data_IF_374224309843
#
_entry.id   IF_374224309843
#
_cell.length_a   1.000
_cell.length_b   1.000
_cell.length_c   1.000
_cell.angle_alpha   90.00
_cell.angle_beta   90.00
_cell.angle_gamma   90.00
#
_symmetry.space_group_name_H-M   'P 1'
#
loop_
_entity.id
_entity.type
_entity.pdbx_description
1 polymer ?
#
# COMPACT_ATOMS: atom_id res chain seq x y z
N UNK A 1 42.51 6.46 -3.97
CA UNK A 1 42.01 5.87 -4.93
C UNK A 1 39.92 6.21 -4.50
N UNK A 2 39.29 6.73 -4.93
CA UNK A 2 38.18 7.13 -4.76
C UNK A 2 37.53 5.56 -5.60
N UNK A 3 36.83 4.29 -4.30
CA UNK A 3 35.84 3.79 -4.92
C UNK A 3 34.81 4.33 -5.72
N UNK A 4 34.56 3.54 -7.29
CA UNK A 4 33.32 3.99 -7.35
C UNK A 4 32.27 3.15 -7.38
N UNK A 5 31.51 3.60 -6.15
CA UNK A 5 30.19 2.73 -5.64
C UNK A 5 29.71 3.33 -6.46
N UNK A 6 29.34 2.69 -7.37
CA UNK A 6 27.97 2.30 -7.94
C UNK A 6 26.76 2.60 -7.18
N UNK A 7 25.96 3.41 -7.29
CA UNK A 7 24.56 4.09 -6.92
C UNK A 7 23.58 3.04 -7.14
N UNK A 8 22.98 2.66 -5.96
CA UNK A 8 21.90 1.53 -6.09
C UNK A 8 20.77 2.70 -6.94
N UNK A 9 20.34 2.19 -8.00
CA UNK A 9 18.90 2.57 -8.40
C UNK A 9 19.57 4.24 -8.72
N UNK A 10 20.58 4.49 -9.11
CA UNK A 10 21.00 5.78 -9.57
C UNK A 10 21.53 6.58 -8.50
N UNK A 11 20.65 6.65 -7.28
CA UNK A 11 20.43 7.63 -5.59
C UNK A 11 21.16 7.02 -4.72
N UNK A 12 20.87 5.45 -4.85
CA UNK A 12 21.10 5.30 -3.31
C UNK A 12 22.31 4.61 -3.06
N UNK A 13 23.25 5.39 -1.76
CA UNK A 13 24.20 5.10 -1.36
C UNK A 13 24.97 3.79 0.12
N UNK A 14 25.31 2.95 -0.23
CA UNK A 14 25.20 1.91 0.85
C UNK A 14 26.42 2.11 1.60
N UNK A 15 26.45 2.97 2.32
CA UNK A 15 27.26 3.07 3.20
C UNK A 15 27.49 2.85 4.49
N UNK A 16 26.89 1.36 5.07
CA UNK A 16 27.13 0.51 6.08
C UNK A 16 27.18 -0.91 5.66
N UNK A 17 27.93 -1.63 6.29
CA UNK A 17 28.21 -3.00 6.03
C UNK A 17 28.36 -3.77 7.15
N UNK A 18 28.10 -4.90 7.40
CA UNK A 18 28.08 -5.96 6.13
C UNK A 18 26.49 -5.55 6.49
N UNK A 19 25.67 -5.86 5.32
CA UNK A 19 24.29 -6.24 4.75
C UNK A 19 24.03 -7.75 4.37
N UNK A 20 25.04 -8.93 4.67
CA UNK A 20 24.91 -10.32 4.53
C UNK A 20 24.88 -10.49 5.79
N UNK A 21 24.36 -11.40 6.39
CA UNK A 21 24.66 -12.01 7.29
C UNK A 21 24.10 -13.40 6.77
N UNK A 22 25.07 -14.51 7.49
CA UNK A 22 24.64 -16.39 7.08
C UNK A 22 24.10 -16.54 6.00
N UNK A 23 25.15 -15.15 4.74
CA UNK A 23 24.49 -15.81 3.14
C UNK A 23 23.13 -14.45 2.87
N UNK A 24 22.32 -14.23 3.99
CA UNK A 24 21.06 -13.92 3.93
C UNK A 24 21.28 -12.00 3.66
N UNK A 25 20.72 -11.52 2.90
CA UNK A 25 20.17 -10.13 3.20
C UNK A 25 20.05 -9.27 4.02
N UNK A 26 20.21 -8.34 5.29
CA UNK A 26 19.69 -7.90 6.18
C UNK A 26 18.29 -7.48 6.61
N UNK A 27 17.16 -7.66 6.58
CA UNK A 27 16.07 -6.68 6.49
C UNK A 27 15.81 -5.56 6.02
N UNK A 28 16.67 -4.78 6.99
CA UNK A 28 16.98 -3.00 6.40
C UNK A 28 16.92 -3.25 5.03
N UNK A 29 18.57 -3.81 5.14
CA UNK A 29 18.56 -3.65 3.59
C UNK A 29 17.60 -4.09 2.19
N UNK A 30 16.76 -4.93 2.65
CA UNK A 30 15.86 -5.63 1.99
C UNK A 30 15.00 -4.46 1.87
N UNK A 31 14.43 -3.87 2.83
CA UNK A 31 13.38 -2.39 3.11
C UNK A 31 13.55 -1.75 2.14
N UNK A 32 15.00 -1.06 2.25
CA UNK A 32 15.73 0.37 1.69
C UNK A 32 15.74 -0.54 0.38
N UNK A 33 16.68 -1.20 -0.20
CA UNK A 33 16.77 -1.37 -1.71
C UNK A 33 15.02 -1.27 -1.84
N UNK A 34 14.28 -2.41 -1.47
CA UNK A 34 12.54 -1.79 -1.85
C UNK A 34 11.78 -1.37 -2.42
N UNK A 35 12.21 -0.29 -1.43
CA UNK A 35 11.69 1.06 -1.32
C UNK A 35 12.27 2.11 -2.65
N UNK A 36 13.73 1.75 -2.91
CA UNK A 36 14.34 2.41 -4.11
C UNK A 36 13.71 1.55 -5.12
N UNK A 37 13.70 1.01 -5.13
CA UNK A 37 13.19 0.42 -6.11
C UNK A 37 11.95 0.54 -6.81
N UNK A 38 11.24 0.78 -6.21
CA UNK A 38 9.61 0.86 -6.25
C UNK A 38 9.71 2.60 -6.82
N UNK A 39 10.79 3.36 -6.21
CA UNK A 39 10.82 4.76 -6.91
C UNK A 39 11.83 5.46 -8.30
N UNK A 40 12.67 4.43 -7.90
CA UNK A 40 13.62 4.36 -9.46
C UNK A 40 13.84 3.09 -10.01
N UNK A 41 12.89 2.28 -10.06
CA UNK A 41 13.10 0.77 -10.76
C UNK A 41 13.18 1.28 -12.60
N UNK A 42 13.64 0.84 -12.81
CA UNK A 42 13.16 0.94 -14.73
C UNK A 42 12.91 -0.20 -14.91
N UNK A 43 12.38 -0.26 -16.50
CA UNK A 43 12.65 -1.71 -17.17
C UNK A 43 11.32 -2.78 -16.66
N UNK A 44 11.74 -4.02 -15.89
CA UNK A 44 11.06 -4.88 -15.65
C UNK A 44 10.56 -4.82 -13.87
N UNK A 45 11.25 -3.39 -13.92
CA UNK A 45 10.91 -3.36 -12.50
C UNK A 45 10.15 -1.89 -12.38
N UNK A 46 10.11 -1.07 -13.46
CA UNK A 46 8.82 -0.05 -13.18
C UNK A 46 7.53 -0.43 -12.90
N UNK A 47 6.96 0.10 -12.31
CA UNK A 47 5.22 -0.01 -11.59
C UNK A 47 4.78 1.23 -12.28
N UNK A 48 3.25 1.59 -12.67
CA UNK A 48 2.80 2.73 -12.57
C UNK A 48 1.83 3.20 -11.44
N UNK A 49 1.78 1.99 -10.18
CA UNK A 49 1.50 2.45 -9.32
C UNK A 49 2.47 3.31 -8.32
N UNK A 50 3.65 3.17 -8.48
CA UNK A 50 5.15 3.83 -7.81
C UNK A 50 5.04 5.29 -8.89
N UNK A 51 4.41 5.43 -9.40
CA UNK A 51 4.80 6.90 -10.64
C UNK A 51 4.70 8.06 -9.84
N UNK A 52 5.66 8.95 -10.30
CA UNK A 52 5.93 10.21 -9.07
C UNK A 52 6.70 9.87 -7.70
N UNK A 53 7.03 8.76 -7.45
CA UNK A 53 7.31 8.31 -5.65
C UNK A 53 8.64 8.88 -5.63
N UNK A 54 9.15 9.20 -5.16
CA UNK A 54 10.58 9.72 -4.85
C UNK A 54 10.96 9.45 -3.32
N UNK A 55 12.41 9.20 -2.96
CA UNK A 55 12.61 8.88 -1.59
C UNK A 55 13.19 10.80 -1.38
N UNK A 56 13.39 11.12 0.02
CA UNK A 56 13.91 12.00 0.63
C UNK A 56 15.12 11.51 0.35
N UNK A 57 16.48 12.79 0.21
CA UNK A 57 17.48 12.84 0.42
C UNK A 57 18.24 11.74 1.46
N UNK A 58 17.80 12.40 2.70
CA UNK A 58 18.69 12.06 3.74
C UNK A 58 18.80 10.11 3.93
N UNK A 59 17.27 9.63 3.47
CA UNK A 59 17.36 7.77 3.02
C UNK A 59 17.67 7.42 1.60
N UNK A 60 18.66 8.32 1.01
CA UNK A 60 19.10 7.77 0.29
C UNK A 60 20.63 7.35 0.72
N UNK A 61 20.85 7.90 1.95
CA UNK A 61 22.24 7.01 2.55
C UNK A 61 21.18 5.77 3.30
N UNK A 62 21.80 4.50 3.51
CA UNK A 62 21.65 3.47 3.71
C UNK A 62 21.72 3.99 5.35
N UNK A 63 22.85 4.20 6.14
CA UNK A 63 22.86 4.54 7.16
C UNK A 63 21.62 5.24 7.99
N UNK A 64 21.11 6.23 7.48
CA UNK A 64 19.72 7.31 7.49
C UNK A 64 18.76 6.16 7.59
N UNK A 65 18.42 5.66 6.75
CA UNK A 65 17.28 4.56 6.32
C UNK A 65 17.54 3.39 7.77
N UNK A 66 18.36 3.37 8.04
CA UNK A 66 18.62 2.35 8.85
C UNK A 66 18.37 2.70 10.52
N UNK A 67 19.28 3.92 10.71
CA UNK A 67 18.63 4.05 12.42
C UNK A 67 17.18 4.60 12.06
N UNK A 68 16.65 5.18 11.33
CA UNK A 68 14.95 4.94 11.18
C UNK A 68 14.55 3.47 11.38
N UNK A 69 14.79 2.39 10.69
CA UNK A 69 14.47 1.27 10.55
C UNK A 69 14.51 0.77 12.13
N UNK A 70 15.87 0.62 12.83
CA UNK A 70 16.15 0.32 14.15
C UNK A 70 15.49 0.71 15.13
N UNK A 71 15.28 2.03 14.70
CA UNK A 71 13.88 2.37 15.68
C UNK A 71 12.75 2.33 15.73
N UNK A 72 12.03 2.20 14.61
CA UNK A 72 10.89 2.18 14.62
C UNK A 72 10.21 0.79 13.60
N UNK A 73 11.08 -0.12 13.56
CA UNK A 73 10.57 -1.47 12.99
C UNK A 73 10.26 -2.29 14.11
N UNK A 74 8.67 -2.93 13.38
CA UNK A 74 8.34 -4.33 14.27
C UNK A 74 7.90 -4.88 13.03
N UNK A 75 8.69 -6.36 13.94
CA UNK A 75 8.53 -7.19 12.95
C UNK A 75 7.35 -8.04 12.46
N UNK A 76 7.46 -8.23 11.12
CA UNK A 76 6.49 -8.64 10.54
C UNK A 76 5.52 -7.79 10.05
N UNK A 77 6.33 -6.24 10.33
CA UNK A 77 5.40 -5.24 9.17
C UNK A 77 5.92 -4.79 8.10
N UNK A 78 5.38 -3.97 7.39
CA UNK A 78 5.87 -3.58 6.26
C UNK A 78 5.77 -1.58 5.81
N UNK A 79 6.89 -1.34 5.40
CA UNK A 79 7.25 0.27 5.61
C UNK A 79 5.91 0.57 4.11
N UNK A 80 5.55 1.46 4.52
CA UNK A 80 4.24 2.25 4.04
C UNK A 80 4.37 4.10 4.04
N UNK A 81 4.25 4.72 3.01
CA UNK A 81 3.58 6.04 2.76
C UNK A 81 3.05 6.74 2.93
N UNK A 82 1.90 6.14 2.59
CA UNK A 82 0.37 6.20 1.93
C UNK A 82 -0.53 6.62 3.23
N UNK A 83 -0.62 5.73 3.87
CA UNK A 83 -1.93 5.61 5.08
C UNK A 83 -1.95 6.61 6.13
N UNK A 84 -0.50 7.37 6.36
CA UNK A 84 -0.24 8.99 7.13
C UNK A 84 -1.03 9.66 6.55
N UNK A 85 -0.67 9.95 4.75
CA UNK A 85 -0.92 10.93 4.13
C UNK A 85 -0.88 10.40 2.78
N UNK A 86 -2.46 10.62 2.75
CA UNK A 86 -2.98 9.99 1.42
C UNK A 86 -2.95 10.26 -0.07
N UNK A 87 -2.12 9.90 -0.78
CA UNK A 87 -1.77 10.53 -1.67
C UNK A 87 -0.54 11.41 -1.91
N UNK A 88 0.14 10.54 -1.03
CA UNK A 88 1.78 10.86 -0.60
C UNK A 88 2.38 10.30 -1.74
N UNK A 89 3.68 10.87 -1.88
CA UNK A 89 4.79 10.46 -3.25
C UNK A 89 6.21 10.12 -2.71
N UNK A 90 6.13 10.92 -1.14
CA UNK A 90 7.38 10.79 -0.61
C UNK A 90 7.79 9.44 0.30
N UNK A 91 9.26 8.79 0.08
CA UNK A 91 9.08 7.98 1.12
C UNK A 91 10.30 9.31 2.10
N UNK A 92 9.94 8.86 3.64
CA UNK A 92 10.44 9.77 4.43
C UNK A 92 10.26 9.26 6.09
N UNK A 93 10.90 9.50 6.68
CA UNK A 93 11.35 9.40 8.16
C UNK A 93 9.98 10.30 8.77
N UNK A 94 9.21 11.20 7.96
CA UNK A 94 8.24 11.70 8.36
C UNK A 94 6.96 11.35 7.91
N UNK A 95 7.15 10.61 6.51
CA UNK A 95 5.85 10.51 5.67
C UNK A 95 5.44 8.80 6.37
N UNK A 96 6.45 8.12 6.62
CA UNK A 96 6.47 6.43 6.34
C UNK A 96 5.87 6.03 7.92
N UNK A 97 5.74 4.69 8.35
CA UNK A 97 5.26 4.23 9.18
C UNK A 97 5.52 2.75 8.76
N UNK A 98 5.80 1.87 9.68
CA UNK A 98 5.78 0.27 9.32
C UNK A 98 4.38 -0.19 10.28
N UNK A 99 3.58 -0.97 9.23
CA UNK A 99 2.10 -1.21 9.34
C UNK A 99 2.26 -2.82 9.16
N UNK A 100 1.39 -3.51 9.85
CA UNK A 100 0.90 -5.39 9.80
C UNK A 100 0.40 -5.23 8.60
N UNK A 101 1.34 -6.27 7.83
CA UNK A 101 1.01 -6.74 6.09
C UNK A 101 -0.26 -7.01 6.32
N UNK A 102 -1.39 -7.14 6.79
CA UNK A 102 -2.62 -7.51 7.10
C UNK A 102 -3.75 -6.20 7.03
N UNK A 103 -2.86 -4.79 7.14
CA UNK A 103 -3.40 -3.88 7.39
C UNK A 103 -3.52 -3.01 5.95
N UNK A 104 -1.76 -3.21 5.36
CA UNK A 104 -1.28 -2.75 3.93
C UNK A 104 -1.99 -3.75 2.69
N UNK A 105 -2.19 -5.40 3.18
CA UNK A 105 -3.16 -5.85 2.38
C UNK A 105 -4.64 -5.70 1.88
N UNK A 106 -5.20 -5.08 3.54
CA UNK A 106 -6.56 -4.67 3.14
C UNK A 106 -6.95 -3.25 2.59
N UNK A 107 -5.98 -2.65 2.63
CA UNK A 107 -5.94 -0.93 1.72
C UNK A 107 -5.63 -1.23 0.50
N UNK A 108 -4.60 -2.46 -0.09
CA UNK A 108 -4.29 -1.83 -1.09
C UNK A 108 -5.19 -2.63 -2.30
N UNK A 109 -5.68 -1.39 -3.21
CA UNK A 109 -6.76 -2.17 -4.26
C UNK A 109 -5.83 -2.47 -5.67
N UNK A 110 -6.14 -3.50 -6.05
CA UNK A 110 -5.41 -4.09 -7.62
C UNK A 110 -5.88 -3.72 -8.68
N UNK A 111 -5.70 -2.23 -8.68
CA UNK A 111 -6.67 -1.41 -9.73
C UNK A 111 -6.59 -2.15 -10.93
N UNK A 112 -5.03 -2.66 -11.48
CA UNK A 112 -4.80 -3.13 -12.45
C UNK A 112 -5.52 -4.42 -13.27
N UNK A 113 -6.63 -5.16 -12.13
CA UNK A 113 -6.75 -6.03 -12.70
C UNK A 113 -8.86 -6.18 -12.39
N UNK A 114 -9.53 -4.73 -12.89
CA UNK A 114 -10.70 -4.04 -12.73
C UNK A 114 -11.11 -4.70 -14.19
N UNK A 115 -12.20 -5.57 -14.47
CA UNK A 115 -12.82 -5.23 -16.04
C UNK A 115 -13.66 -3.66 -15.60
N UNK A 116 -14.79 -4.03 -16.25
CA UNK A 116 -15.56 -2.70 -16.36
C UNK A 116 -16.58 -1.95 -15.73
N UNK A 117 -16.64 -2.56 -14.25
CA UNK A 117 -17.58 -2.50 -12.97
C UNK A 117 -16.57 -1.90 -11.85
N UNK A 118 -17.07 -1.10 -11.17
CA UNK A 118 -16.88 -0.61 -9.80
C UNK A 118 -16.36 -1.47 -9.08
N UNK A 119 -15.12 -1.15 -7.97
CA UNK A 119 -14.16 -1.85 -7.42
C UNK A 119 -15.52 -2.50 -6.08
N UNK A 120 -15.26 -3.81 -6.31
CA UNK A 120 -16.41 -4.10 -5.44
C UNK A 120 -17.22 -5.35 -5.50
N UNK A 121 -17.75 -5.18 -7.39
CA UNK A 121 -18.83 -5.33 -7.88
C UNK A 121 -17.78 -6.06 -9.43
N UNK A 122 -18.47 -7.34 -9.47
CA UNK A 122 -18.54 -7.67 -10.69
C UNK A 122 -19.64 -8.79 -11.66
N UNK A 123 -20.12 -8.74 -12.94
CA UNK A 123 -21.12 -9.43 -13.36
C UNK A 123 -21.26 -11.01 -12.93
N UNK A 124 -22.10 -11.40 -12.65
CA UNK A 124 -21.92 -12.85 -12.05
C UNK A 124 -22.08 -13.49 -13.93
N UNK A 125 -21.32 -14.66 -13.69
CA UNK A 125 -21.21 -15.89 -15.31
C UNK A 125 -22.67 -16.33 -15.30
N UNK A 126 -23.58 -15.92 -16.42
CA UNK A 126 -24.66 -16.83 -16.55
C UNK A 126 -25.67 -15.79 -15.55
N UNK A 127 -25.58 -14.76 -14.99
CA UNK A 127 -26.68 -13.79 -14.81
C UNK A 127 -26.69 -12.33 -15.09
N UNK A 128 -27.89 -11.61 -15.07
CA UNK A 128 -27.85 -10.16 -15.30
C UNK A 128 -27.19 -9.55 -14.18
N UNK A 129 -27.54 -10.06 -12.98
CA UNK A 129 -27.04 -9.55 -12.05
C UNK A 129 -25.47 -9.08 -11.54
N UNK A 130 -25.30 -8.38 -10.72
CA UNK A 130 -23.74 -7.95 -9.76
C UNK A 130 -23.52 -8.74 -8.51
N UNK A 131 -21.95 -9.24 -8.30
CA UNK A 131 -21.98 -9.93 -6.96
C UNK A 131 -21.28 -8.83 -6.78
N UNK A 132 -21.30 -8.68 -5.39
CA UNK A 132 -20.68 -8.16 -4.33
C UNK A 132 -20.22 -9.28 -3.40
N UNK A 133 -18.40 -9.20 -2.97
CA UNK A 133 -17.92 -9.95 -1.98
C UNK A 133 -16.55 -9.04 -1.58
N UNK A 134 -16.16 -9.45 -0.69
CA UNK A 134 -14.79 -8.90 0.10
C UNK A 134 -14.03 -9.74 0.60
N UNK A 135 -13.00 -9.81 0.43
CA UNK A 135 -11.95 -10.77 1.61
C UNK A 135 -11.45 -10.09 2.66
N UNK A 136 -11.78 -10.96 3.78
CA UNK A 136 -11.35 -10.68 4.72
C UNK A 136 -10.18 -12.03 5.54
N UNK A 137 -9.31 -11.56 5.69
CA UNK A 137 -8.53 -12.73 6.03
C UNK A 137 -8.13 -13.99 5.74
N UNK A 138 -7.98 -13.49 3.98
CA UNK A 138 -8.02 -14.93 3.41
C UNK A 138 -9.15 -15.24 2.58
N UNK A 139 -10.59 -15.10 3.40
CA UNK A 139 -11.64 -15.51 3.05
C UNK A 139 -12.52 -14.62 2.34
N UNK A 140 -13.41 -15.27 1.33
CA UNK A 140 -14.47 -14.34 0.95
C UNK A 140 -15.54 -14.47 1.16
N UNK A 141 -16.23 -13.31 1.58
CA UNK A 141 -17.20 -12.93 1.99
C UNK A 141 -18.46 -12.36 0.84
N UNK A 142 -19.59 -13.35 0.95
CA UNK A 142 -20.31 -13.09 -0.09
C UNK A 142 -21.78 -11.86 0.70
N UNK A 143 -21.39 -10.68 -0.54
CA UNK A 143 -22.48 -9.56 0.09
C UNK A 143 -23.81 -9.41 -0.21
N UNK A 144 -23.92 -9.74 -1.46
CA UNK A 144 -25.19 -10.02 -1.99
C UNK A 144 -25.13 -10.18 -3.67
N UNK A 145 -26.20 -10.08 -4.33
CA UNK A 145 -26.85 -10.26 -5.64
C UNK A 145 -27.49 -8.74 -6.02
N UNK A 146 -27.11 -7.76 -6.64
CA UNK A 146 -27.28 -6.89 -7.35
C UNK A 146 -28.08 -6.70 -8.53
N UNK A 147 -29.27 -5.66 -8.95
CA UNK A 147 -29.25 -5.39 -10.31
C UNK A 147 -28.75 -4.11 -10.93
N UNK A 148 -27.83 -3.31 -10.36
CA UNK A 148 -26.79 -2.38 -10.86
C UNK A 148 -25.97 -2.95 -9.76
N UNK A 149 -24.33 -2.42 -11.07
CA UNK A 149 -22.97 -2.08 -10.24
C UNK A 149 -22.98 -1.65 -9.34
N UNK A 150 -23.30 -0.24 -9.26
CA UNK A 150 -23.44 0.93 -8.01
C UNK A 150 -24.13 0.36 -7.14
N UNK A 151 -25.09 -0.36 -7.00
CA UNK A 151 -25.49 -0.71 -5.64
C UNK A 151 -24.39 -2.30 -4.70
N UNK A 152 -24.14 -3.10 -5.78
CA UNK A 152 -23.04 -4.19 -5.51
C UNK A 152 -21.74 -3.46 -5.36
N UNK A 153 -20.98 -2.22 -5.77
CA UNK A 153 -20.41 -1.63 -4.84
C UNK A 153 -20.84 -1.01 -3.61
N UNK A 154 -21.58 -0.61 -3.34
CA UNK A 154 -21.83 0.53 -2.11
C UNK A 154 -22.17 -0.31 -0.80
N UNK A 155 -22.32 -2.21 -1.15
CA UNK A 155 -22.50 -2.71 -0.33
C UNK A 155 -21.11 -3.58 -0.52
N UNK A 156 -20.14 -3.51 -0.90
CA UNK A 156 -18.80 -3.57 -0.64
C UNK A 156 -18.12 -2.02 0.23
N UNK A 157 -18.24 -1.65 -0.38
CA UNK A 157 -17.69 0.21 0.26
C UNK A 157 -18.33 -0.10 1.69
N UNK A 158 -19.55 -0.18 1.70
CA UNK A 158 -19.83 -0.26 3.00
C UNK A 158 -19.23 -1.24 4.25
N UNK A 159 -19.72 -2.42 3.75
CA UNK A 159 -18.60 -3.22 4.78
C UNK A 159 -17.41 -3.06 4.68
N UNK A 160 -16.61 -2.44 3.37
CA UNK A 160 -15.01 -2.00 3.87
C UNK A 160 -14.84 -1.19 4.48
N UNK A 161 -15.88 -0.22 4.74
CA UNK A 161 -15.91 1.06 5.93
C UNK A 161 -16.04 0.25 7.04
N UNK A 162 -17.09 -0.38 7.21
CA UNK A 162 -17.08 -1.20 8.38
C UNK A 162 -16.39 -1.97 9.20
N UNK A 163 -15.23 -2.32 8.48
CA UNK A 163 -14.47 -3.60 8.81
C UNK A 163 -13.12 -2.09 9.06
N UNK A 164 -13.15 -1.19 8.44
CA UNK A 164 -12.17 0.41 8.34
C UNK A 164 -12.06 0.43 9.81
N UNK A 165 -13.35 0.74 10.03
CA UNK A 165 -13.38 1.43 11.59
C UNK A 165 -13.14 -0.11 12.75
N UNK A 166 -12.90 -1.27 12.77
CA UNK A 166 -12.66 -2.31 13.32
C UNK A 166 -10.84 -2.33 13.55
N UNK A 167 -10.17 -1.37 12.60
CA UNK A 167 -8.95 -1.35 12.59
C UNK A 167 -8.66 -0.18 13.43
N UNK A 168 -9.32 0.90 14.26
CA UNK A 168 -9.12 2.03 15.45
C UNK A 168 -8.35 1.33 16.27
N UNK A 169 -8.33 0.29 17.35
CA UNK A 169 -7.71 0.01 18.14
C UNK A 169 -5.66 -0.48 18.42
N UNK A 170 -6.22 -0.85 16.97
CA UNK A 170 -4.64 -1.10 16.44
C UNK A 170 -3.80 -0.33 15.65
N UNK A 171 -4.53 1.03 14.79
CA UNK A 171 -3.80 2.38 14.33
C UNK A 171 -3.52 3.04 15.39
N UNK A 172 -4.40 2.96 16.82
CA UNK A 172 -4.53 4.30 17.34
C UNK A 172 -2.75 3.65 18.45
N UNK A 173 -2.87 2.29 18.36
CA UNK A 173 -1.53 1.82 19.00
C UNK A 173 0.05 1.80 18.42
N UNK A 174 -0.40 1.97 16.76
CA UNK A 174 1.32 2.25 15.75
C UNK A 174 0.91 3.73 15.39
N UNK A 175 0.15 5.14 15.32
CA UNK A 175 -0.04 6.13 15.10
C UNK A 175 -1.14 6.84 15.76
N UNK A 176 -0.99 7.56 16.17
CA UNK A 176 -2.90 8.64 16.31
C UNK A 176 -3.59 8.73 14.95
N UNK A 177 -2.89 9.54 14.38
CA UNK A 177 -3.56 9.33 12.44
C UNK A 177 -3.66 8.64 11.66
N UNK A 178 -2.91 7.17 12.03
CA UNK A 178 -3.36 6.37 11.03
C UNK A 178 -4.60 5.74 10.80
N UNK A 179 -5.19 5.65 11.93
CA UNK A 179 -6.70 5.62 11.66
C UNK A 179 -7.54 6.52 10.89
N UNK A 180 -7.19 7.65 10.81
CA UNK A 180 -7.72 8.36 10.20
C UNK A 180 -7.34 8.47 8.73
N UNK A 181 -6.23 8.37 8.13
CA UNK A 181 -5.57 7.64 6.92
C UNK A 181 -6.26 7.21 6.59
N UNK A 182 -6.44 5.60 6.76
CA UNK A 182 -6.76 4.76 6.66
C UNK A 182 -8.59 4.94 6.25
N UNK A 183 -9.40 5.22 6.90
CA UNK A 183 -10.65 6.57 6.48
C UNK A 183 -10.26 6.86 5.29
N UNK A 184 -9.90 8.09 5.14
CA UNK A 184 -9.49 8.32 3.98
C UNK A 184 -9.11 8.07 2.55
N UNK A 185 -7.99 6.94 2.59
CA UNK A 185 -7.97 5.99 1.90
C UNK A 185 -9.20 5.04 1.72
N UNK A 186 -9.87 4.38 2.54
CA UNK A 186 -11.24 4.05 2.36
C UNK A 186 -11.84 4.74 1.46
N UNK A 187 -12.23 6.12 1.86
CA UNK A 187 -13.43 6.97 1.32
C UNK A 187 -12.88 7.41 0.00
N UNK A 188 -11.85 7.42 -0.18
CA UNK A 188 -11.50 7.55 -1.71
C UNK A 188 -11.37 6.54 -3.18
N UNK A 189 -12.30 5.46 -2.27
CA UNK A 189 -13.03 3.88 -2.85
C UNK A 189 -14.39 4.45 -3.62
N UNK A 190 -14.89 5.08 -3.37
CA UNK A 190 -16.66 5.35 -3.06
C UNK A 190 -16.29 6.14 -4.38
N UNK A 191 -17.45 5.46 -5.41
CA UNK A 191 -17.88 6.00 -6.54
C UNK A 191 -19.12 6.67 -6.56
N UNK A 192 -19.37 7.78 -7.49
CA UNK A 192 -20.11 8.60 -7.89
C UNK A 192 -21.28 7.53 -8.40
N UNK A 193 -22.59 7.98 -8.09
CA UNK A 193 -23.74 6.78 -9.22
C UNK A 193 -23.59 7.95 -10.37
N UNK A 194 -23.79 6.68 -11.68
CA UNK A 194 -23.50 7.56 -12.74
C UNK A 194 -25.02 8.37 -13.08
N UNK A 195 -24.93 9.70 -12.84
CA UNK A 195 -25.95 10.23 -13.63
C UNK A 195 -26.44 9.50 -14.97
N UNK A 196 -28.39 9.36 -14.38
CA UNK A 196 -28.78 8.69 -15.42
C UNK A 196 -29.09 9.47 -17.08
N UNK A 197 -28.22 9.11 -17.98
CA UNK A 197 -28.68 9.91 -19.15
C UNK A 197 -29.77 9.73 -19.73
N UNK A 198 -30.51 10.67 -19.52
CA UNK A 198 -31.66 10.60 -20.31
C UNK A 198 -32.26 10.63 -21.68
#
# INVERSE_FOLDING_TARGET
>A
MKSNESLIFGVGKLDVHPVFVDGKKIRAYRVWHGMLKRCYGEGVYYRPSYEGCVVDEEWHLFSEFKKFYDAKYIPGCELDKDLLFPGNKVYSSKTCIFIPQALNSFVTSRGARRGDYPIGACLKKGSTKFQADIKVNGKNKHLGMFEDPYLAHLAWFNEKMSLAHGYKSLCDQLHPQLHRGLIKKIESLKVSQPRCQN
#
